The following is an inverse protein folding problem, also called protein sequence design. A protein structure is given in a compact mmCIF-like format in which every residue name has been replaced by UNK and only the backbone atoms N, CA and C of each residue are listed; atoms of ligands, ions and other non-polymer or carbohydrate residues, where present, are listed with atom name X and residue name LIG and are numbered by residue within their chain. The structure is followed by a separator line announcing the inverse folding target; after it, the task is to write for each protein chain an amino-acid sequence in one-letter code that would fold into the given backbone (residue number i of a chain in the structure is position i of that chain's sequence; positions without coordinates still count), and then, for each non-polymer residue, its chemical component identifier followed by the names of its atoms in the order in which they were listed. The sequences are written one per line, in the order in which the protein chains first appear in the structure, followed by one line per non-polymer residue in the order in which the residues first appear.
data_IF_951143248713
#
_entry.id   IF_951143248713
#
_cell.length_a   1.000
_cell.length_b   1.000
_cell.length_c   1.000
_cell.angle_alpha   90.00
_cell.angle_beta   90.00
_cell.angle_gamma   90.00
#
_symmetry.space_group_name_H-M   'P 1'
#
loop_
_entity.id
_entity.type
_entity.pdbx_description
1 polymer ?
#
# COMPACT_ATOMS: atom_id res chain seq x y z
N UNK A 1 64.93 -54.52 4.60
CA UNK A 1 65.03 -53.21 3.57
C UNK A 1 63.32 -52.71 3.16
N UNK A 2 62.50 -51.84 3.18
CA UNK A 2 61.21 -51.69 3.33
C UNK A 2 61.36 -50.49 2.32
N UNK A 3 60.76 -50.12 0.80
CA UNK A 3 60.28 -48.92 0.28
C UNK A 3 58.68 -49.10 0.45
N UNK A 4 57.70 -48.89 1.57
CA UNK A 4 56.71 -48.51 0.88
C UNK A 4 56.28 -47.08 1.74
N UNK A 5 56.76 -46.50 1.57
CA UNK A 5 55.54 -45.27 2.57
C UNK A 5 55.55 -43.61 1.49
N UNK A 6 56.12 -43.53 0.31
CA UNK A 6 55.67 -42.72 -0.64
C UNK A 6 54.31 -42.62 -1.29
N UNK A 7 53.81 -43.47 -1.44
CA UNK A 7 52.30 -43.86 -2.35
C UNK A 7 50.71 -42.84 -1.56
N UNK A 8 51.03 -43.36 0.23
CA UNK A 8 50.14 -42.55 0.86
C UNK A 8 49.68 -40.94 0.73
N UNK A 9 50.74 -40.48 0.88
CA UNK A 9 50.86 -38.78 1.22
C UNK A 9 50.56 -38.00 -0.10
N UNK A 10 51.04 -38.74 -1.14
CA UNK A 10 50.23 -38.08 -2.40
C UNK A 10 48.82 -38.46 -2.91
N UNK A 11 48.29 -38.94 -2.28
CA UNK A 11 46.87 -39.10 -2.14
C UNK A 11 45.84 -38.36 -1.55
N UNK A 12 46.85 -38.34 -0.24
CA UNK A 12 46.09 -37.39 0.76
C UNK A 12 45.85 -35.96 0.03
N UNK A 13 46.81 -35.14 -0.64
CA UNK A 13 47.09 -34.15 -1.27
C UNK A 13 46.37 -34.04 -2.23
N UNK A 14 46.06 -35.10 -3.25
CA UNK A 14 45.00 -34.62 -4.18
C UNK A 14 43.88 -34.40 -3.78
N UNK A 15 43.30 -35.30 -2.99
CA UNK A 15 42.25 -35.26 -2.27
C UNK A 15 41.69 -34.16 -1.64
N UNK A 16 42.56 -32.97 -0.63
CA UNK A 16 42.37 -31.86 -0.26
C UNK A 16 42.18 -31.01 -1.35
N UNK A 17 43.26 -30.74 -2.11
CA UNK A 17 42.96 -30.09 -3.28
C UNK A 17 41.13 -30.11 -4.03
N UNK A 18 41.10 -31.30 -4.06
CA UNK A 18 40.18 -31.72 -5.13
C UNK A 18 38.87 -31.27 -4.18
N UNK A 19 38.88 -31.66 -2.71
CA UNK A 19 38.22 -30.94 -1.78
C UNK A 19 37.00 -29.53 -2.08
N UNK A 20 38.88 -29.01 -2.02
CA UNK A 20 38.98 -27.31 -1.46
C UNK A 20 38.32 -27.05 -3.06
N UNK A 21 38.40 -27.32 -4.16
CA UNK A 21 37.91 -27.09 -5.75
C UNK A 21 36.50 -27.36 -5.91
N UNK A 22 35.87 -28.25 -5.40
CA UNK A 22 34.63 -28.61 -5.33
C UNK A 22 33.78 -27.45 -4.17
N UNK A 23 34.36 -27.19 -2.57
CA UNK A 23 33.72 -26.43 -2.41
C UNK A 23 33.82 -25.46 -2.80
N UNK A 24 34.67 -24.53 -3.92
CA UNK A 24 35.05 -23.38 -4.27
C UNK A 24 33.95 -22.89 -5.68
N UNK A 25 33.59 -24.26 -6.42
CA UNK A 25 32.68 -24.32 -7.50
C UNK A 25 31.18 -24.40 -6.38
N UNK A 26 31.08 -25.08 -5.74
CA UNK A 26 29.53 -25.04 -4.82
C UNK A 26 29.29 -24.09 -4.41
N UNK A 27 30.63 -22.72 -3.34
CA UNK A 27 30.30 -21.39 -2.74
C UNK A 27 29.63 -20.36 -4.02
N UNK A 28 30.35 -20.74 -5.72
CA UNK A 28 30.22 -19.81 -6.61
C UNK A 28 29.32 -20.37 -7.25
N UNK A 29 28.47 -21.33 -7.23
CA UNK A 29 27.21 -21.76 -7.49
C UNK A 29 26.13 -21.16 -6.32
N UNK A 30 26.23 -21.25 -5.14
CA UNK A 30 24.92 -20.35 -4.41
C UNK A 30 25.64 -19.18 -4.60
N UNK A 31 26.66 -18.28 -4.53
CA UNK A 31 26.49 -16.97 -5.16
C UNK A 31 25.29 -16.63 -6.54
N UNK A 32 25.72 -17.14 -7.52
CA UNK A 32 25.12 -17.34 -8.53
C UNK A 32 23.87 -17.78 -8.32
N UNK A 33 23.33 -18.59 -7.40
CA UNK A 33 22.04 -18.79 -7.52
C UNK A 33 21.05 -17.77 -6.76
N UNK A 34 22.15 -16.98 -5.43
CA UNK A 34 21.35 -15.95 -4.69
C UNK A 34 21.56 -14.78 -5.31
N UNK A 35 22.38 -14.46 -6.53
CA UNK A 35 21.97 -13.62 -7.41
C UNK A 35 21.01 -13.57 -8.23
N UNK A 36 19.65 -13.98 -7.61
CA UNK A 36 18.55 -14.33 -7.63
C UNK A 36 18.32 -13.07 -9.01
N UNK A 37 17.78 -13.89 -10.36
CA UNK A 37 17.69 -13.04 -11.19
C UNK A 37 17.60 -11.42 -11.28
N UNK A 38 18.77 -10.67 -11.56
CA UNK A 38 18.04 -9.56 -11.83
C UNK A 38 17.36 -9.40 -12.91
N UNK A 39 15.86 -9.45 -12.55
CA UNK A 39 15.30 -8.98 -13.22
C UNK A 39 15.42 -7.70 -14.29
N UNK A 40 15.44 -8.00 -14.81
CA UNK A 40 15.19 -6.97 -16.25
C UNK A 40 14.48 -6.12 -16.34
N UNK A 41 14.01 -5.37 -15.13
CA UNK A 41 12.45 -4.62 -15.44
C UNK A 41 12.74 -4.04 -16.84
N UNK A 42 11.97 -4.84 -18.12
CA UNK A 42 11.72 -4.82 -19.09
C UNK A 42 10.65 -3.16 -18.91
N UNK A 43 11.55 -2.05 -19.60
CA UNK A 43 10.58 -1.03 -19.80
C UNK A 43 9.60 -1.14 -20.20
N UNK A 44 8.82 -1.07 -19.56
CA UNK A 44 7.36 -1.07 -19.77
C UNK A 44 6.90 -0.33 -20.82
N UNK A 45 6.14 -1.21 -22.16
CA UNK A 45 5.25 -0.14 -23.20
C UNK A 45 3.76 -0.41 -23.10
N UNK A 46 4.12 0.40 -21.89
CA UNK A 46 2.79 1.56 -21.53
C UNK A 46 3.25 2.29 -20.36
N UNK A 47 2.08 2.93 -20.05
CA UNK A 47 2.55 4.35 -18.93
C UNK A 47 0.38 3.99 -18.70
N UNK A 48 0.67 4.96 -17.30
CA UNK A 48 -0.38 5.41 -16.52
C UNK A 48 -0.54 6.91 -16.44
N UNK A 49 0.30 7.71 -17.19
CA UNK A 49 0.06 8.91 -17.15
C UNK A 49 -0.83 9.96 -16.88
N UNK A 50 -2.07 9.29 -17.16
CA UNK A 50 -3.48 10.14 -17.51
C UNK A 50 -4.22 8.98 -16.06
N UNK A 51 -3.59 8.18 -15.68
CA UNK A 51 -4.41 8.15 -14.50
C UNK A 51 -5.01 9.48 -13.52
N UNK A 52 -6.19 8.84 -12.48
CA UNK A 52 -6.63 9.98 -12.06
C UNK A 52 -6.88 9.43 -10.37
N UNK A 53 -6.98 11.00 -9.47
CA UNK A 53 -8.12 11.03 -8.41
C UNK A 53 -9.34 11.98 -8.60
N UNK A 54 -10.30 11.72 -7.83
CA UNK A 54 -11.33 12.50 -7.90
C UNK A 54 -10.65 13.77 -7.32
N UNK A 55 -10.03 13.66 -6.09
CA UNK A 55 -9.74 15.19 -5.23
C UNK A 55 -8.19 15.15 -4.67
N UNK A 56 -7.68 15.80 -4.35
CA UNK A 56 -6.46 15.96 -3.79
C UNK A 56 -6.38 16.12 -2.04
N UNK A 57 -7.79 17.12 -2.36
CA UNK A 57 -8.34 17.36 -0.92
C UNK A 57 -9.12 17.16 -0.13
N UNK A 58 -9.34 16.45 0.61
CA UNK A 58 -10.46 15.25 0.62
C UNK A 58 -10.80 15.59 2.41
N UNK A 59 -11.55 15.74 2.98
CA UNK A 59 -11.85 15.59 4.38
C UNK A 59 -12.29 13.83 4.64
N UNK A 60 -11.93 13.26 5.77
CA UNK A 60 -11.85 12.08 6.39
C UNK A 60 -12.60 11.33 6.22
N UNK A 61 -14.29 11.80 6.02
CA UNK A 61 -15.16 11.29 5.77
C UNK A 61 -15.84 10.68 4.56
N UNK A 62 -15.14 12.09 3.85
CA UNK A 62 -15.59 11.81 2.28
C UNK A 62 -14.92 10.56 1.59
N UNK A 63 -14.82 10.35 0.24
CA UNK A 63 -14.37 9.73 -0.74
C UNK A 63 -13.03 9.79 -1.86
N UNK A 64 -12.12 9.21 -1.90
CA UNK A 64 -11.54 9.34 -3.16
C UNK A 64 -11.90 8.29 -4.38
N UNK A 65 -12.24 8.68 -5.31
CA UNK A 65 -12.11 7.73 -6.24
C UNK A 65 -10.64 7.67 -6.92
N UNK A 66 -10.24 6.37 -7.47
CA UNK A 66 -9.22 6.42 -8.30
C UNK A 66 -9.23 5.49 -9.48
N UNK A 67 -8.66 6.10 -10.29
CA UNK A 67 -8.56 5.12 -11.83
C UNK A 67 -7.58 5.26 -12.63
N UNK A 68 -7.11 4.21 -12.58
CA UNK A 68 -5.80 3.94 -13.13
C UNK A 68 -6.20 4.13 -15.13
N UNK A 69 -5.42 4.72 -15.87
CA UNK A 69 -6.09 4.61 -16.99
C UNK A 69 -4.36 4.11 -17.99
N UNK A 70 -4.65 3.25 -18.74
CA UNK A 70 -3.43 2.67 -19.43
C UNK A 70 -3.03 3.25 -20.75
N UNK A 71 -2.17 3.78 -20.70
CA UNK A 71 -2.10 4.08 -22.53
C UNK A 71 -0.58 3.33 -22.96
N UNK A 72 -0.77 3.01 -24.46
CA UNK A 72 0.55 2.22 -24.85
C UNK A 72 -0.18 0.60 -24.85
N UNK A 73 0.92 -0.04 -25.69
CA UNK A 73 0.66 -1.59 -26.28
C UNK A 73 1.04 -3.21 -25.01
N UNK A 74 1.08 -2.56 -24.10
CA UNK A 74 1.58 -3.84 -23.07
C UNK A 74 -0.19 -4.24 -22.47
N UNK A 75 0.02 -5.78 -22.21
CA UNK A 75 -1.85 -6.12 -21.68
C UNK A 75 -0.95 -5.91 -19.87
N UNK A 76 -1.89 -5.13 -19.61
CA UNK A 76 -2.31 -4.50 -18.38
C UNK A 76 -3.09 -5.93 -17.48
N UNK A 77 -2.87 -6.90 -16.66
CA UNK A 77 -3.54 -7.18 -16.10
C UNK A 77 -3.72 -6.98 -14.51
N UNK A 78 -2.87 -6.36 -13.60
CA UNK A 78 -2.77 -6.36 -12.65
C UNK A 78 -2.42 -4.90 -12.32
N UNK A 79 -3.52 -3.98 -11.20
CA UNK A 79 -3.26 -2.80 -10.57
C UNK A 79 -3.15 -3.10 -9.11
N UNK A 80 -2.57 -1.84 -8.42
CA UNK A 80 -2.18 -1.88 -7.60
C UNK A 80 -2.09 -0.05 -6.73
N UNK A 81 -2.82 -0.51 -5.41
CA UNK A 81 -3.15 1.30 -4.83
C UNK A 81 -1.78 1.31 -3.51
N UNK A 82 -1.34 2.11 -3.25
CA UNK A 82 -0.44 2.32 -1.89
C UNK A 82 -0.95 3.68 -1.37
N UNK A 83 -0.86 3.88 -0.03
CA UNK A 83 -0.51 4.96 0.44
C UNK A 83 0.57 4.94 1.39
N UNK A 84 1.08 6.16 1.61
CA UNK A 84 2.14 6.49 3.17
C UNK A 84 2.24 8.08 3.19
N UNK A 85 2.57 8.33 4.24
CA UNK A 85 2.89 9.62 5.01
C UNK A 85 4.04 9.98 3.97
N UNK A 86 3.93 11.35 3.83
CA UNK A 86 4.99 12.09 2.85
C UNK A 86 6.58 11.81 3.84
N UNK A 87 6.34 11.85 5.08
CA UNK A 87 7.42 11.93 5.87
C UNK A 87 7.98 10.43 5.87
N UNK A 88 7.31 9.45 5.65
CA UNK A 88 7.65 7.73 5.53
C UNK A 88 8.57 7.69 4.36
N UNK A 89 9.28 6.21 4.47
CA UNK A 89 9.57 5.40 3.34
C UNK A 89 8.81 4.08 2.89
N UNK A 90 8.24 3.68 3.95
CA UNK A 90 7.37 2.72 3.97
C UNK A 90 5.66 2.89 3.42
N UNK A 91 5.83 1.74 2.16
CA UNK A 91 4.17 2.04 1.31
C UNK A 91 3.53 0.61 2.13
N UNK A 92 2.12 1.00 2.32
CA UNK A 92 1.11 0.14 2.64
C UNK A 92 0.20 0.13 1.51
N UNK A 93 -0.63 -1.27 1.66
CA UNK A 93 -1.32 -1.46 0.31
C UNK A 93 -2.89 -0.72 1.05
N UNK A 94 -3.41 -0.18 0.23
CA UNK A 94 -5.00 0.01 0.12
C UNK A 94 -5.95 -1.03 -0.03
N UNK A 95 -5.72 -2.01 -0.23
CA UNK A 95 -6.32 -2.79 -1.08
C UNK A 95 -6.01 -4.36 -0.31
N UNK A 96 -6.81 -5.25 -0.18
CA UNK A 96 -5.89 -6.91 0.64
C UNK A 96 -5.16 -7.62 0.23
N UNK A 97 -4.80 -7.02 -1.19
CA UNK A 97 -3.50 -7.73 -1.45
C UNK A 97 -2.69 -6.82 -2.29
N UNK A 98 -1.42 -6.60 -2.32
CA UNK A 98 -0.89 -5.82 -3.20
C UNK A 98 -1.12 -5.65 -4.53
N UNK A 99 -1.83 -6.09 -5.01
CA UNK A 99 -1.88 -6.44 -6.30
C UNK A 99 -3.51 -7.12 -6.85
N UNK A 100 -4.32 -6.48 -7.52
CA UNK A 100 -5.77 -6.80 -7.72
C UNK A 100 -6.02 -6.56 -9.36
N UNK A 101 -7.32 -7.31 -9.87
CA UNK A 101 -7.88 -6.95 -10.89
C UNK A 101 -8.40 -5.50 -11.70
N UNK A 102 -8.53 -5.08 -10.54
CA UNK A 102 -9.49 -3.94 -10.79
C UNK A 102 -8.58 -2.32 -10.88
N UNK A 103 -8.86 -1.83 -12.18
CA UNK A 103 -8.30 -0.61 -12.28
C UNK A 103 -8.96 0.79 -11.83
N UNK A 104 -10.04 0.52 -10.73
CA UNK A 104 -11.02 1.27 -9.93
C UNK A 104 -10.88 1.07 -8.68
N UNK A 105 -10.06 1.82 -7.99
CA UNK A 105 -10.75 1.82 -6.82
C UNK A 105 -11.19 3.14 -5.47
N UNK A 106 -12.25 2.88 -4.63
CA UNK A 106 -12.63 3.58 -4.14
C UNK A 106 -11.91 3.84 -2.69
N UNK A 107 -11.40 4.51 -1.70
CA UNK A 107 -10.74 5.01 -0.83
C UNK A 107 -11.57 5.66 0.08
N UNK A 108 -11.78 5.27 1.50
CA UNK A 108 -12.50 5.96 2.20
C UNK A 108 -11.42 6.35 3.85
N UNK A 109 -11.26 7.55 3.50
CA UNK A 109 -9.94 8.30 4.58
C UNK A 109 -10.44 7.73 6.06
N UNK A 110 -11.48 7.21 6.57
CA UNK A 110 -11.65 6.99 7.70
C UNK A 110 -11.74 5.86 8.04
N UNK A 111 -11.92 4.91 6.94
CA UNK A 111 -11.09 3.41 7.23
C UNK A 111 -9.82 3.21 7.51
N UNK A 112 -8.64 3.50 6.96
CA UNK A 112 -7.84 3.99 7.74
C UNK A 112 -6.96 4.22 8.99
N UNK A 113 -6.90 3.80 9.75
CA UNK A 113 -6.23 4.02 11.02
C UNK A 113 -5.35 4.98 11.14
N UNK A 114 -3.94 5.03 10.58
CA UNK A 114 -2.82 5.29 10.19
C UNK A 114 -3.36 6.62 9.44
N UNK A 115 -4.35 7.02 9.13
CA UNK A 115 -4.83 8.31 8.07
C UNK A 115 -5.31 9.34 9.23
N UNK A 116 -6.24 8.26 10.26
CA UNK A 116 -7.12 9.13 10.83
C UNK A 116 -6.45 9.92 12.12
N UNK A 117 -5.40 8.82 12.36
CA UNK A 117 -4.24 9.43 13.18
C UNK A 117 -3.79 10.88 13.50
N UNK A 118 -3.82 11.13 11.89
CA UNK A 118 -3.14 12.13 11.25
C UNK A 118 -3.55 13.00 10.50
N UNK A 119 -4.59 13.46 10.68
CA UNK A 119 -5.40 14.37 9.75
C UNK A 119 -4.63 15.60 9.61
N UNK A 120 -4.75 16.56 8.45
CA UNK A 120 -3.93 17.51 7.81
C UNK A 120 -2.32 17.37 8.14
N UNK A 121 -2.29 16.08 7.83
CA UNK A 121 -0.75 15.72 7.18
C UNK A 121 -0.90 15.14 5.50
N UNK A 122 0.29 15.33 5.14
CA UNK A 122 0.36 15.38 3.46
C UNK A 122 0.70 13.92 3.44
N UNK A 123 -0.32 13.20 2.58
CA UNK A 123 -0.50 11.63 2.09
C UNK A 123 0.01 11.43 0.70
N UNK A 124 1.08 10.63 0.80
CA UNK A 124 1.24 10.10 -1.13
C UNK A 124 0.60 8.71 -1.24
N UNK A 125 0.06 8.54 -2.01
CA UNK A 125 -1.23 7.69 -3.27
C UNK A 125 -0.38 7.59 -4.39
N UNK A 126 -0.06 5.93 -4.10
CA UNK A 126 0.73 5.56 -5.80
C UNK A 126 -0.01 4.95 -6.30
N UNK A 127 -0.49 5.10 -7.85
CA UNK A 127 -0.95 4.11 -8.19
C UNK A 127 -0.43 3.30 -9.57
N UNK A 128 -0.82 2.40 -9.43
CA UNK A 128 0.68 1.49 -10.18
C UNK A 128 -0.21 0.30 -11.19
N UNK A 129 0.68 -0.54 -12.37
CA UNK A 129 -0.42 -1.29 -13.18
C UNK A 129 1.27 -1.71 -13.54
N UNK A 130 0.63 -3.37 -13.30
CA UNK A 130 1.78 -4.48 -14.20
C UNK A 130 1.34 -4.91 -15.20
N UNK A 131 2.15 -5.31 -16.10
CA UNK A 131 1.43 -6.09 -17.42
C UNK A 131 1.95 -7.76 -17.04
N UNK A 132 1.50 -8.53 -17.80
CA UNK A 132 1.63 -9.85 -17.74
C UNK A 132 3.27 -10.33 -18.40
N UNK A 133 3.82 -9.17 -18.52
CA UNK A 133 5.77 -9.64 -18.61
C UNK A 133 6.37 -9.48 -17.44
N UNK A 134 5.62 -8.61 -16.09
CA UNK A 134 5.80 -8.24 -14.66
C UNK A 134 6.57 -6.32 -15.11
N UNK A 135 6.50 -6.29 -15.63
CA UNK A 135 6.68 -4.83 -16.07
C UNK A 135 5.80 -4.00 -15.38
N UNK A 136 6.37 -2.85 -14.83
CA UNK A 136 5.60 -2.39 -13.92
C UNK A 136 5.40 0.02 -14.40
N UNK A 137 4.38 0.08 -14.10
CA UNK A 137 4.25 1.63 -14.09
C UNK A 137 3.29 2.39 -13.52
N UNK A 138 4.20 3.67 -12.74
CA UNK A 138 3.22 4.15 -11.57
C UNK A 138 3.34 5.03 -11.96
N UNK A 139 2.25 6.40 -10.94
CA UNK A 139 2.19 7.83 -10.87
C UNK A 139 1.42 8.01 -9.05
N UNK A 140 2.12 8.88 -8.53
CA UNK A 140 2.40 9.58 -7.40
C UNK A 140 1.14 10.42 -7.96
N UNK A 141 0.49 10.72 -6.28
CA UNK A 141 -0.37 11.80 -6.07
C UNK A 141 -0.08 12.19 -4.49
N UNK A 142 -0.07 13.84 -4.36
CA UNK A 142 -0.05 14.04 -3.26
C UNK A 142 -1.51 14.27 -2.52
N UNK A 143 -1.57 14.09 -1.61
CA UNK A 143 -3.17 14.23 -0.68
C UNK A 143 -3.37 14.99 0.72
N UNK A 144 -4.19 15.70 0.88
CA UNK A 144 -4.25 15.96 2.06
C UNK A 144 -5.31 15.94 3.21
N UNK A 145 -5.54 15.17 3.84
CA UNK A 145 -6.98 14.66 4.73
C UNK A 145 -6.97 15.72 5.69
N UNK A 146 -8.17 16.21 5.70
CA UNK A 146 -8.51 17.13 6.55
C UNK A 146 -9.59 16.46 7.48
N UNK A 147 -9.95 17.10 8.28
CA UNK A 147 -10.58 16.38 9.55
C UNK A 147 -12.23 16.13 9.01
N UNK A 148 -13.15 15.46 9.67
CA UNK A 148 -14.36 14.95 9.03
C UNK A 148 -15.16 16.48 8.84
N UNK A 149 -15.63 16.65 8.14
CA UNK A 149 -16.78 18.04 8.15
C UNK A 149 -18.10 17.55 8.47
N UNK A 150 -18.47 17.39 9.77
CA UNK A 150 -20.13 16.72 10.20
C UNK A 150 -20.22 18.13 10.34
N UNK A 151 -21.58 18.47 9.09
CA UNK A 151 -22.52 19.37 9.03
C UNK A 151 -24.02 18.68 9.98
N UNK A 152 -24.15 18.90 10.89
CA UNK A 152 -25.62 19.12 11.81
C UNK A 152 -26.13 20.54 10.85
N UNK A 153 -27.23 19.17 9.91
CA UNK A 153 -28.33 20.13 9.15
C UNK A 153 -29.05 21.21 9.97
N UNK A 154 -30.01 20.31 10.74
CA UNK A 154 -30.57 20.94 11.75
C UNK A 154 -31.29 20.59 13.10
N UNK A 155 -30.83 21.25 13.81
CA UNK A 155 -31.72 20.99 15.44
C UNK A 155 -32.48 21.24 16.28
N UNK A 156 -33.87 21.35 15.66
CA UNK A 156 -35.04 21.96 16.32
C UNK A 156 -34.93 21.05 17.47
N UNK A 157 -34.94 21.80 18.58
CA UNK A 157 -35.65 21.56 19.92
C UNK A 157 -36.88 22.48 20.08
N UNK A 158 -37.98 20.92 20.22
CA UNK A 158 -39.43 21.92 20.39
C UNK A 158 -39.38 22.69 22.01
N UNK A 159 -39.91 22.99 21.69
CA UNK A 159 -40.40 23.63 23.60
C UNK A 159 -41.04 22.90 24.11
N UNK A 160 -40.00 21.79 25.47
CA UNK A 160 -40.49 20.59 26.14
C UNK A 160 -41.27 20.87 27.25
N UNK A 161 -42.19 20.49 26.77
CA UNK A 161 -43.31 20.05 28.75
C UNK A 161 -42.31 19.68 29.50
N UNK A 162 -42.15 19.37 30.55
CA UNK A 162 -41.65 18.15 31.39
C UNK A 162 -42.29 16.60 31.26
N UNK A 163 -41.52 16.19 31.15
CA UNK A 163 -41.93 14.99 30.82
C UNK A 163 -41.90 14.13 29.16
N UNK A 164 -41.72 15.10 28.61
CA UNK A 164 -41.57 14.92 27.30
C UNK A 164 -40.70 14.10 26.63
N UNK A 165 -40.13 12.98 25.64
CA UNK A 165 -39.21 12.70 25.21
C UNK A 165 -38.45 13.51 23.89
N UNK A 166 -37.51 13.64 23.47
CA UNK A 166 -37.00 13.97 22.50
C UNK A 166 -36.24 13.14 21.61
N UNK A 167 -36.68 13.25 20.54
CA UNK A 167 -35.81 12.78 19.64
C UNK A 167 -34.70 13.34 18.63
N UNK A 168 -33.64 13.21 19.37
CA UNK A 168 -32.35 14.05 18.59
C UNK A 168 -32.11 13.21 17.50
N UNK A 169 -31.98 13.51 15.89
CA UNK A 169 -32.04 12.66 14.90
C UNK A 169 -30.73 13.80 14.18
N UNK A 170 -28.99 13.22 13.95
CA UNK A 170 -28.65 13.70 13.19
C UNK A 170 -28.05 13.11 11.88
N UNK A 171 -27.87 13.85 11.01
CA UNK A 171 -28.08 13.42 9.46
C UNK A 171 -26.60 14.04 9.52
N UNK A 172 -25.50 12.83 8.82
CA UNK A 172 -24.61 13.10 8.07
C UNK A 172 -24.55 13.30 6.69
N UNK A 173 -24.00 14.30 5.89
CA UNK A 173 -24.32 14.56 4.81
C UNK A 173 -23.34 13.18 3.67
N UNK A 174 -22.23 12.27 4.53
CA UNK A 174 -21.79 11.09 3.84
C UNK A 174 -22.63 9.73 4.57
N UNK A 175 -23.08 8.64 4.11
CA UNK A 175 -22.86 7.35 4.93
C UNK A 175 -21.52 7.15 5.18
N UNK A 176 -21.02 7.30 6.20
CA UNK A 176 -19.54 7.01 6.87
C UNK A 176 -20.01 5.86 7.61
N UNK A 177 -19.75 4.57 7.83
CA UNK A 177 -19.72 3.72 8.88
C UNK A 177 -18.38 3.52 9.68
N UNK A 178 -18.81 4.08 11.21
CA UNK A 178 -18.15 3.62 12.21
C UNK A 178 -17.57 5.78 13.00
N UNK A 179 -18.88 6.01 12.88
CA UNK A 179 -18.99 7.02 13.71
C UNK A 179 -19.56 7.04 15.29
N UNK A 180 -19.13 7.03 16.35
CA UNK A 180 -20.25 7.13 17.67
C UNK A 180 -20.34 9.11 17.72
N UNK A 181 -21.86 8.74 18.48
CA UNK A 181 -22.95 9.77 18.49
C UNK A 181 -22.47 10.68 20.04
N UNK A 182 -22.14 11.39 20.19
CA UNK A 182 -22.00 11.85 21.58
C UNK A 182 -23.39 12.95 21.16
N UNK A 183 -24.58 13.18 22.76
CA UNK A 183 -24.89 13.97 22.60
C UNK A 183 -24.24 15.05 23.70
N UNK A 184 -24.42 16.20 23.93
CA UNK A 184 -24.51 17.24 25.13
C UNK A 184 -25.24 18.08 25.18
N UNK A 185 -25.88 18.07 26.07
CA UNK A 185 -27.10 19.31 26.94
C UNK A 185 -26.27 19.86 28.00
N UNK A 186 -26.87 21.31 27.83
CA UNK A 186 -26.59 22.30 28.68
C UNK A 186 -27.85 23.37 29.03
N UNK A 187 -27.76 23.46 30.51
CA UNK A 187 -28.90 24.02 31.24
C UNK A 187 -28.75 25.81 31.22
N UNK A 188 -29.55 26.45 30.46
CA UNK A 188 -28.78 27.71 30.85
C UNK A 188 -30.34 28.51 31.59
N UNK A 189 -30.24 29.20 32.64
CA UNK A 189 -30.80 29.30 33.16
C UNK A 189 -31.75 31.53 32.59
#
# INVERSE_FOLDING_TARGET
MSPLSTSSKYRQTTNKKLIRLIAIVLMIMTVLSSMGALQSNAAANFNISNSTLSTTDVAADSKIVMNIKVNGTGTVNQYAYWYRKESESAWYALTSSNWVSSNNFIMYPSRYSRIMSDTNSRWIIRLAAKDTTGAESSKTFYVTVGQPKISIDTFTAPDLTLGQSINLKTTLSDTVSGFTYQYKYTYVD
#
